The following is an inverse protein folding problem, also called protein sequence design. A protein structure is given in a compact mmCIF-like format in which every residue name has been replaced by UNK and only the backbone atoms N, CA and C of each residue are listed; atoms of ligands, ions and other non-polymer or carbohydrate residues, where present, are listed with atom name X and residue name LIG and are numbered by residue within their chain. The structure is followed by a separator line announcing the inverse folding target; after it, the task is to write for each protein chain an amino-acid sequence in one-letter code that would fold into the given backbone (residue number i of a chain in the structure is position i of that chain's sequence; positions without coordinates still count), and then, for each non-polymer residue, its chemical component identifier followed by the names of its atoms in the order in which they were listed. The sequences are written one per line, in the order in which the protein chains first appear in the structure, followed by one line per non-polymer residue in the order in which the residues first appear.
data_IF_162146551937
#
_entry.id   IF_162146551937
#
_cell.length_a   1.000
_cell.length_b   1.000
_cell.length_c   1.000
_cell.angle_alpha   90.00
_cell.angle_beta   90.00
_cell.angle_gamma   90.00
#
_symmetry.space_group_name_H-M   'P 1'
#
loop_
_entity.id
_entity.type
_entity.pdbx_description
1 polymer ?
#
# COMPACT_ATOMS: atom_id res chain seq x y z
N UNK A 1 10.31 -15.79 12.17
CA UNK A 1 9.62 -14.65 12.57
C UNK A 1 9.05 -14.61 13.97
N UNK A 2 7.67 -15.61 13.63
CA UNK A 2 6.80 -16.36 14.61
C UNK A 2 7.07 -16.33 16.35
N UNK A 3 8.45 -16.94 16.26
CA UNK A 3 8.99 -17.65 17.51
C UNK A 3 9.46 -15.63 18.59
N UNK A 4 9.69 -15.14 17.21
CA UNK A 4 10.41 -13.77 17.53
C UNK A 4 9.28 -12.85 18.38
N UNK A 5 7.96 -12.79 17.32
CA UNK A 5 6.50 -12.10 17.65
C UNK A 5 6.01 -12.87 18.56
N UNK A 6 6.36 -13.78 19.46
CA UNK A 6 5.66 -14.49 20.51
C UNK A 6 6.20 -14.35 21.63
N UNK A 7 7.86 -13.76 21.66
CA UNK A 7 8.44 -13.40 23.08
C UNK A 7 7.96 -12.56 23.31
N UNK A 8 8.34 -12.51 24.87
CA UNK A 8 7.97 -11.90 25.68
C UNK A 8 8.28 -10.42 25.82
N UNK A 9 8.95 -10.15 25.25
CA UNK A 9 10.10 -8.95 24.68
C UNK A 9 8.88 -8.29 24.03
N UNK A 10 8.46 -8.89 22.57
CA UNK A 10 7.55 -8.32 21.75
C UNK A 10 6.16 -8.61 22.18
N UNK A 11 5.42 -9.10 22.83
CA UNK A 11 4.09 -9.17 23.19
C UNK A 11 4.00 -8.06 24.33
N UNK A 12 5.15 -7.51 24.83
CA UNK A 12 4.82 -6.34 25.77
C UNK A 12 5.40 -5.04 25.34
N UNK A 13 6.15 -5.00 24.20
CA UNK A 13 7.10 -3.68 23.57
C UNK A 13 6.32 -2.92 22.35
N UNK A 14 5.89 -4.25 21.66
CA UNK A 14 5.31 -3.65 20.49
C UNK A 14 4.23 -2.93 20.71
N UNK A 15 4.45 -1.47 19.82
CA UNK A 15 3.13 -0.45 19.80
C UNK A 15 1.92 -0.60 18.76
N UNK A 16 2.71 -0.69 17.19
CA UNK A 16 2.45 -1.08 15.92
C UNK A 16 3.01 -1.63 15.10
N UNK A 17 2.24 -2.19 13.61
CA UNK A 17 2.78 -2.78 12.83
C UNK A 17 2.56 -1.42 11.28
N UNK A 18 3.57 -0.90 10.95
CA UNK A 18 3.24 0.11 9.77
C UNK A 18 3.81 -0.93 8.35
N UNK A 19 2.30 -0.89 7.45
CA UNK A 19 3.18 -1.63 6.50
C UNK A 19 3.36 -0.29 5.19
N UNK A 20 3.76 -0.31 4.95
CA UNK A 20 4.83 1.32 3.61
C UNK A 20 4.20 0.26 2.00
N UNK A 21 3.77 0.76 1.48
CA UNK A 21 3.28 0.23 -0.09
C UNK A 21 2.36 -0.98 0.25
N UNK A 22 1.55 -0.94 0.75
CA UNK A 22 0.31 -2.43 1.27
C UNK A 22 -0.03 -3.16 -0.14
N UNK A 23 -0.62 -1.85 -1.57
CA UNK A 23 -0.54 -2.31 -2.43
C UNK A 23 0.60 -3.54 -3.22
N UNK A 24 1.72 -3.70 -3.00
CA UNK A 24 2.57 -4.82 -2.71
C UNK A 24 2.01 -5.93 -2.67
N UNK A 25 1.51 -6.15 -1.45
CA UNK A 25 1.40 -7.35 -0.63
C UNK A 25 -0.12 -8.41 -1.54
N UNK A 26 -0.93 -7.74 -2.82
CA UNK A 26 -1.39 -8.50 -3.88
C UNK A 26 -0.90 -8.31 -4.53
N UNK A 27 0.08 -7.45 -5.22
CA UNK A 27 0.43 -7.59 -6.61
C UNK A 27 1.03 -8.33 -6.31
N UNK A 28 2.48 -8.66 -5.76
CA UNK A 28 3.60 -9.65 -5.43
C UNK A 28 3.55 -11.00 -4.64
N UNK A 29 2.38 -10.61 -3.81
CA UNK A 29 1.73 -12.08 -3.35
C UNK A 29 1.95 -13.51 -3.87
N UNK A 30 0.96 -13.25 -5.25
CA UNK A 30 0.93 -14.38 -5.89
C UNK A 30 2.27 -14.71 -6.89
N UNK A 31 2.25 -13.77 -6.96
CA UNK A 31 3.68 -13.70 -8.49
C UNK A 31 5.03 -13.86 -7.84
N UNK A 32 5.55 -12.96 -6.75
CA UNK A 32 6.90 -12.69 -6.12
C UNK A 32 7.01 -13.19 -4.73
N UNK A 33 6.24 -12.85 -4.14
CA UNK A 33 6.71 -13.39 -2.92
C UNK A 33 5.67 -13.57 -2.04
N UNK A 34 4.91 -14.98 -1.78
CA UNK A 34 3.97 -15.58 -1.45
C UNK A 34 4.20 -15.10 -0.22
N UNK A 35 5.18 -14.69 0.59
CA UNK A 35 4.96 -14.40 1.91
C UNK A 35 4.50 -13.37 2.66
N UNK A 36 4.03 -12.41 1.52
CA UNK A 36 3.73 -11.50 1.63
C UNK A 36 1.66 -11.54 1.83
N UNK A 37 1.24 -12.91 0.94
CA UNK A 37 -0.13 -12.96 1.56
C UNK A 37 -0.58 -13.48 3.20
N UNK A 38 1.09 -14.04 3.63
CA UNK A 38 0.89 -14.28 5.39
C UNK A 38 1.11 -13.28 6.52
N UNK A 39 0.33 -12.09 5.77
CA UNK A 39 0.72 -10.67 7.03
C UNK A 39 -0.42 -10.75 7.53
N UNK A 40 -1.75 -11.23 7.15
CA UNK A 40 -2.54 -11.70 7.99
C UNK A 40 -2.47 -12.49 9.25
N UNK A 41 -1.34 -13.52 9.22
CA UNK A 41 -1.36 -14.55 10.25
C UNK A 41 -0.23 -13.91 10.64
N UNK A 42 0.68 -12.96 10.29
CA UNK A 42 1.63 -11.90 11.29
C UNK A 42 0.76 -11.14 12.31
N UNK A 43 -0.05 -10.78 11.78
CA UNK A 43 -1.54 -9.59 12.43
C UNK A 43 -1.73 -10.49 14.02
N UNK A 44 -2.08 -11.82 13.69
CA UNK A 44 -2.58 -12.29 14.55
C UNK A 44 -2.18 -12.89 16.06
N UNK A 45 -0.84 -13.23 15.49
CA UNK A 45 0.39 -13.28 16.64
C UNK A 45 0.78 -12.19 16.97
N UNK A 46 0.61 -10.75 16.86
CA UNK A 46 0.60 -9.51 17.78
C UNK A 46 -0.01 -9.49 18.67
N UNK A 47 0.30 -8.79 19.79
CA UNK A 47 -0.90 -8.77 20.98
C UNK A 47 -1.70 -7.67 20.32
N UNK A 48 -3.11 -7.75 20.81
CA UNK A 48 -4.34 -7.20 20.29
C UNK A 48 -4.53 -5.70 20.76
N UNK A 49 -3.82 -5.03 21.49
CA UNK A 49 -3.59 -3.63 21.79
C UNK A 49 -2.57 -2.76 20.68
N UNK A 50 -2.02 -3.68 19.97
CA UNK A 50 -1.51 -3.85 18.35
C UNK A 50 -1.99 -2.72 17.24
N UNK A 51 -1.93 -1.60 16.97
CA UNK A 51 -2.09 -0.58 16.36
C UNK A 51 -1.78 -1.13 14.85
N UNK A 52 -2.72 -1.34 13.68
CA UNK A 52 -2.08 -1.53 12.37
C UNK A 52 -2.46 -0.87 11.25
N UNK A 53 -1.43 -0.12 10.74
CA UNK A 53 -1.30 0.88 9.64
C UNK A 53 -0.73 0.98 8.11
N UNK A 54 -1.81 0.77 7.06
CA UNK A 54 -1.72 0.24 5.59
C UNK A 54 -1.42 1.48 5.12
N UNK A 55 -0.17 1.68 4.25
CA UNK A 55 -0.44 3.11 3.15
C UNK A 55 0.03 2.69 1.81
N UNK A 56 -0.49 3.59 1.50
CA UNK A 56 -0.32 3.68 -0.54
C UNK A 56 -1.00 4.88 -1.03
N UNK A 57 0.21 4.90 -2.15
CA UNK A 57 0.03 6.29 -2.81
C UNK A 57 -1.06 6.43 -3.88
N UNK A 58 -1.01 4.50 -4.18
CA UNK A 58 -1.80 4.28 -5.50
C UNK A 58 -3.06 3.64 -4.87
N UNK A 59 -4.29 4.28 -5.26
CA UNK A 59 -5.81 3.54 -4.66
C UNK A 59 -7.05 3.33 -5.61
N UNK A 60 -6.33 2.46 -6.12
CA UNK A 60 -7.69 1.46 -6.60
C UNK A 60 -9.06 1.15 -5.38
N UNK A 61 -9.98 1.78 -5.78
CA UNK A 61 -11.01 1.01 -4.57
C UNK A 61 -11.21 -0.41 -4.34
N UNK A 62 -11.16 -0.98 -5.19
CA UNK A 62 -11.44 -2.74 -5.54
C UNK A 62 -10.06 -3.14 -4.08
N UNK A 63 -9.06 -2.58 -4.68
CA UNK A 63 -8.19 -3.33 -3.75
C UNK A 63 -7.96 -2.47 -2.54
N UNK A 64 -8.55 -1.13 -2.14
CA UNK A 64 -8.62 -1.15 -0.50
C UNK A 64 -9.46 -2.11 -0.12
N UNK A 65 -10.55 -2.69 -0.31
CA UNK A 65 -11.37 -3.81 0.31
C UNK A 65 -10.55 -5.16 0.69
N UNK A 66 -9.78 -5.52 -0.60
CA UNK A 66 -8.96 -6.87 -0.82
C UNK A 66 -8.01 -6.68 0.61
N UNK A 67 -7.13 -5.53 0.04
CA UNK A 67 -6.07 -5.11 1.25
C UNK A 67 -6.85 -5.14 2.42
N UNK A 68 -7.71 -4.42 3.14
CA UNK A 68 -8.21 -4.67 4.56
C UNK A 68 -8.08 -6.17 5.02
N UNK A 69 -8.75 -6.97 3.79
CA UNK A 69 -9.89 -8.44 3.81
C UNK A 69 -8.43 -9.28 4.32
N UNK A 70 -6.98 -9.22 3.32
CA UNK A 70 -5.78 -10.06 3.57
C UNK A 70 -4.43 -9.56 4.67
N UNK A 71 -4.44 -8.28 5.36
CA UNK A 71 -4.27 -7.67 6.63
C UNK A 71 -5.14 -8.15 7.52
N UNK A 72 -6.34 -8.49 7.45
CA UNK A 72 -6.91 -8.86 8.59
C UNK A 72 -7.56 -7.57 9.44
N UNK A 73 -7.76 -6.68 8.80
CA UNK A 73 -7.93 -5.17 9.64
C UNK A 73 -9.37 -4.98 10.21
N UNK A 74 -9.56 -4.89 10.65
CA UNK A 74 -11.32 -4.65 11.52
C UNK A 74 -11.71 -3.80 11.66
N UNK A 75 -12.47 -3.10 10.62
CA UNK A 75 -13.07 -1.48 10.66
C UNK A 75 -12.37 -0.39 10.24
N UNK A 76 -10.49 -0.46 10.00
CA UNK A 76 -10.12 0.60 9.94
C UNK A 76 -10.45 2.02 9.32
N UNK A 77 -10.06 3.05 10.34
CA UNK A 77 -10.06 4.24 9.76
C UNK A 77 -9.38 4.20 8.36
N UNK A 78 -10.37 4.91 7.28
CA UNK A 78 -9.62 5.04 6.21
C UNK A 78 -9.74 6.41 5.92
N UNK A 79 -7.93 7.22 5.70
CA UNK A 79 -8.13 8.52 4.88
C UNK A 79 -7.44 8.52 3.57
N UNK A 80 -8.43 9.07 2.60
CA UNK A 80 -7.94 9.18 1.34
C UNK A 80 -7.86 10.72 1.43
N UNK A 81 -6.57 11.03 0.46
CA UNK A 81 -5.88 11.93 0.17
C UNK A 81 -5.99 12.33 -1.79
N UNK A 82 -6.68 13.25 -2.10
CA UNK A 82 -6.89 13.16 -3.70
C UNK A 82 -5.28 13.52 -4.11
N UNK A 83 -5.01 12.99 -5.04
CA UNK A 83 -3.34 12.71 -5.72
C UNK A 83 -3.07 14.51 -6.00
N UNK A 84 -4.30 15.70 -6.50
CA UNK A 84 -4.30 16.58 -7.27
C UNK A 84 -3.42 17.35 -6.50
N UNK A 85 -2.72 18.17 -8.09
CA UNK A 85 -1.57 18.79 -8.20
C UNK A 85 -1.95 20.77 -8.69
N UNK A 86 -2.74 21.35 -8.33
CA UNK A 86 -3.38 22.48 -8.90
C UNK A 86 -2.54 23.01 -9.94
N UNK A 87 -1.12 23.16 -9.64
CA UNK A 87 -0.14 23.71 -10.60
C UNK A 87 0.11 22.86 -11.47
N UNK A 88 -0.10 21.32 -11.87
CA UNK A 88 -0.04 20.64 -12.93
C UNK A 88 -1.31 20.36 -14.04
N UNK A 89 -1.15 21.00 -15.10
CA UNK A 89 -2.32 20.60 -16.05
C UNK A 89 -2.29 19.60 -17.32
N UNK A 90 -3.22 18.95 -17.44
CA UNK A 90 -3.27 17.69 -18.01
C UNK A 90 -3.82 17.88 -19.53
N UNK A 91 -3.41 18.11 -20.41
CA UNK A 91 -3.77 17.96 -21.90
C UNK A 91 -3.57 16.47 -22.72
N UNK A 92 -4.24 16.65 -23.85
CA UNK A 92 -3.88 15.34 -25.06
C UNK A 92 -4.17 16.05 -25.74
N UNK A 93 -3.14 14.80 -26.52
CA UNK A 93 -2.96 15.52 -28.14
C UNK A 93 -2.48 14.07 -28.72
N UNK A 94 -3.26 14.19 -30.13
CA UNK A 94 -2.99 13.31 -31.21
C UNK A 94 -1.39 12.66 -31.32
N UNK A 95 -0.73 11.92 -31.39
CA UNK A 95 0.39 11.56 -31.85
C UNK A 95 0.60 11.40 -33.34
N UNK A 96 1.59 12.01 -33.54
CA UNK A 96 1.36 12.06 -35.40
C UNK A 96 3.13 12.30 -35.56
N UNK A 97 4.25 12.50 -34.68
CA UNK A 97 5.82 12.58 -34.72
C UNK A 97 6.46 13.05 -33.47
N UNK A 98 7.60 12.39 -33.18
CA UNK A 98 7.97 13.10 -32.12
C UNK A 98 8.97 15.18 -32.61
N UNK A 99 9.19 15.24 -33.78
CA UNK A 99 9.32 16.36 -34.03
C UNK A 99 7.85 17.23 -33.97
N UNK A 100 7.02 17.17 -34.29
CA UNK A 100 5.54 17.65 -34.47
C UNK A 100 5.26 17.98 -33.43
N UNK A 101 5.05 16.41 -32.25
CA UNK A 101 4.40 16.72 -31.28
C UNK A 101 5.53 17.91 -30.04
N UNK A 102 6.66 17.79 -30.13
CA UNK A 102 7.52 18.10 -28.98
C UNK A 102 8.31 18.86 -29.59
N UNK A 103 8.76 19.84 -30.97
CA UNK A 103 9.20 20.69 -31.20
C UNK A 103 9.18 21.75 -30.26
N UNK A 104 8.17 22.39 -29.66
CA UNK A 104 7.77 23.84 -28.74
C UNK A 104 8.92 23.57 -27.04
N UNK A 105 8.87 21.93 -27.39
CA UNK A 105 9.53 21.68 -26.06
C UNK A 105 11.56 22.17 -26.27
N UNK A 106 12.09 22.46 -27.26
CA UNK A 106 13.44 22.14 -27.55
C UNK A 106 14.07 23.48 -27.58
N UNK A 107 13.12 25.05 -27.13
CA UNK A 107 13.55 26.08 -27.78
C UNK A 107 13.36 26.78 -25.84
#
# INVERSE_FOLDING_TARGET
MEKLLISATYQTKIKGLALDEARTIKKWGSTFRESLTKIGELQSLLPEKTSVMALRATADYTLHTELQYIIGMKSPLSVVLPPCKPNITYKIHEYNSLESNFMHFVE
#
